data_IF_162923085241
#
_entry.id   IF_162923085241
#
_cell.length_a   1.000
_cell.length_b   1.000
_cell.length_c   1.000
_cell.angle_alpha   90.00
_cell.angle_beta   90.00
_cell.angle_gamma   90.00
#
_symmetry.space_group_name_H-M   'P 1'
#
loop_
_entity.id
_entity.type
_entity.pdbx_description
1 polymer ?
#
# COMPACT_ATOMS: atom_id res chain seq x y z
N UNK A 1 0.08 -37.96 37.40
CA UNK A 1 -0.09 -37.16 36.80
C UNK A 1 -0.71 -36.03 38.42
N UNK A 2 0.39 -35.71 38.95
CA UNK A 2 -0.26 -34.96 40.29
C UNK A 2 -0.95 -33.81 39.91
N UNK A 3 -1.68 -33.60 41.29
CA UNK A 3 -2.94 -31.93 41.13
C UNK A 3 -2.22 -30.83 41.18
N UNK A 4 -1.19 -30.65 41.75
CA UNK A 4 -0.32 -29.34 41.37
C UNK A 4 -0.20 -29.20 40.13
N UNK A 5 0.30 -30.22 39.05
CA UNK A 5 0.76 -29.86 37.86
C UNK A 5 -0.78 -29.19 36.85
N UNK A 6 -2.04 -29.78 37.57
CA UNK A 6 -3.36 -29.13 36.65
C UNK A 6 -3.66 -27.77 36.81
N UNK A 7 -3.26 -27.35 38.48
CA UNK A 7 -3.68 -26.29 38.98
C UNK A 7 -2.49 -24.74 38.39
N UNK A 8 -1.20 -25.70 37.81
CA UNK A 8 -0.68 -24.71 37.42
C UNK A 8 -0.63 -24.10 36.13
N UNK A 9 -1.69 -25.21 35.41
CA UNK A 9 -2.01 -25.00 33.94
C UNK A 9 -3.54 -24.18 33.74
N UNK A 10 -4.24 -24.37 34.72
CA UNK A 10 -5.64 -23.78 35.00
C UNK A 10 -5.59 -21.95 35.55
N UNK A 11 -4.34 -21.91 36.22
CA UNK A 11 -4.33 -20.77 36.53
C UNK A 11 -3.17 -19.65 35.06
N UNK A 12 -3.03 -20.21 34.13
CA UNK A 12 -2.12 -20.07 32.68
C UNK A 12 -3.55 -19.87 31.96
N UNK A 13 -4.25 -20.63 31.76
CA UNK A 13 -5.62 -20.08 31.28
C UNK A 13 -6.22 -19.40 31.65
N UNK A 14 -7.22 -18.88 32.62
CA UNK A 14 -7.50 -17.52 33.26
C UNK A 14 -6.86 -16.24 32.64
N UNK A 15 -5.67 -16.45 32.79
CA UNK A 15 -4.61 -15.49 32.60
C UNK A 15 -4.90 -15.17 30.91
N UNK A 16 -4.85 -15.87 30.37
CA UNK A 16 -4.53 -16.27 28.74
C UNK A 16 -6.46 -15.51 28.31
N UNK A 17 -7.41 -15.51 28.99
CA UNK A 17 -8.71 -15.25 28.83
C UNK A 17 -8.68 -13.57 29.01
N UNK A 18 -8.46 -13.45 30.16
CA UNK A 18 -8.27 -11.80 30.60
C UNK A 18 -7.44 -10.88 29.59
N UNK A 19 -6.17 -11.59 28.43
CA UNK A 19 -5.80 -10.52 27.38
C UNK A 19 -6.80 -11.33 26.11
N UNK A 20 -7.27 -11.92 26.25
CA UNK A 20 -8.44 -11.93 24.92
C UNK A 20 -9.56 -10.89 25.48
N UNK A 21 -9.98 -11.17 26.72
CA UNK A 21 -11.44 -10.65 27.00
C UNK A 21 -11.04 -8.40 26.85
N UNK A 22 -9.86 -8.26 27.15
CA UNK A 22 -9.36 -6.82 27.47
C UNK A 22 -8.51 -6.33 25.81
N UNK A 23 -8.35 -7.12 25.29
CA UNK A 23 -7.43 -6.64 24.03
C UNK A 23 -8.81 -7.34 23.07
N UNK A 24 -9.98 -6.87 21.91
CA UNK A 24 -10.98 -7.34 21.24
C UNK A 24 -10.43 -5.97 19.98
N UNK A 25 -9.34 -6.84 18.99
CA UNK A 25 -8.97 -6.24 17.90
C UNK A 25 -7.61 -6.95 17.74
N UNK A 26 -7.64 -8.13 17.46
CA UNK A 26 -6.81 -8.68 16.25
C UNK A 26 -7.95 -10.11 15.66
N UNK A 27 -8.81 -9.17 15.20
CA UNK A 27 -10.00 -10.01 14.42
C UNK A 27 -9.31 -10.23 13.29
N UNK A 28 -8.42 -11.29 12.74
CA UNK A 28 -8.55 -11.79 12.05
C UNK A 28 -9.83 -12.13 11.51
N UNK A 29 -10.57 -11.19 10.66
CA UNK A 29 -11.86 -11.48 9.85
C UNK A 29 -11.39 -12.41 9.06
N UNK A 30 -12.29 -14.04 9.34
CA UNK A 30 -12.49 -14.81 8.43
C UNK A 30 -13.33 -14.80 8.16
N UNK A 31 -14.58 -13.68 7.71
CA UNK A 31 -15.64 -14.13 7.50
C UNK A 31 -15.45 -13.15 5.79
N UNK A 32 -15.29 -14.14 4.52
CA UNK A 32 -15.88 -13.87 3.23
C UNK A 32 -15.26 -12.32 2.51
N UNK A 33 -13.86 -12.96 2.50
CA UNK A 33 -13.14 -12.29 1.49
C UNK A 33 -13.23 -13.38 0.43
N UNK A 34 -13.47 -13.48 -0.39
CA UNK A 34 -13.57 -14.53 -1.98
C UNK A 34 -11.94 -14.38 -2.24
N UNK A 35 -11.08 -15.19 -2.02
CA UNK A 35 -9.50 -15.23 -1.98
C UNK A 35 -9.19 -13.85 -3.04
N UNK A 36 -8.85 -13.20 -2.54
CA UNK A 36 -8.01 -12.09 -3.10
C UNK A 36 -6.24 -12.38 -2.83
N UNK A 37 -5.72 -12.14 -3.97
CA UNK A 37 -4.10 -12.62 -3.67
C UNK A 37 -4.01 -11.76 -3.02
N UNK A 38 -4.38 -10.14 -3.01
CA UNK A 38 -4.66 -9.20 -1.90
C UNK A 38 -4.96 -9.04 -0.41
N UNK A 39 -3.67 -9.04 0.42
CA UNK A 39 -4.40 -8.78 1.88
C UNK A 39 -5.15 -7.71 2.06
N UNK A 40 -5.31 -6.77 1.13
CA UNK A 40 -6.03 -5.10 1.52
C UNK A 40 -6.79 -4.80 0.06
N UNK A 41 -7.72 -4.28 0.34
CA UNK A 41 -9.01 -4.00 -0.89
C UNK A 41 -8.80 -3.05 -1.10
N UNK A 42 -9.29 -2.50 -2.66
CA UNK A 42 -9.59 -1.20 -2.85
C UNK A 42 -10.39 -0.13 -1.98
N UNK A 43 -11.32 -0.50 -0.93
CA UNK A 43 -11.92 0.10 -0.31
C UNK A 43 -11.19 0.72 1.28
N UNK A 44 -10.32 -0.04 1.82
CA UNK A 44 -8.70 0.24 2.05
C UNK A 44 -8.09 1.19 1.73
N UNK A 45 -7.76 0.81 0.57
CA UNK A 45 -6.61 1.74 0.32
C UNK A 45 -7.04 3.30 0.01
N UNK A 46 -8.48 3.20 -0.41
CA UNK A 46 -9.42 4.93 -0.37
C UNK A 46 -9.53 5.38 0.74
N UNK A 47 -9.87 4.76 2.22
CA UNK A 47 -9.45 4.88 3.41
C UNK A 47 -7.71 5.44 3.64
N UNK A 48 -6.92 4.87 3.17
CA UNK A 48 -5.45 5.25 3.72
C UNK A 48 -5.39 6.42 2.72
N UNK A 49 -5.68 6.85 1.39
CA UNK A 49 -5.76 7.85 0.62
C UNK A 49 -5.99 8.55 1.22
N UNK A 50 -7.99 8.66 1.73
CA UNK A 50 -8.24 9.90 2.49
C UNK A 50 -8.09 10.20 3.40
N UNK A 51 -6.86 9.95 4.03
CA UNK A 51 -6.95 9.75 5.36
C UNK A 51 -7.47 9.13 6.81
N UNK A 52 -8.30 8.11 6.12
CA UNK A 52 -9.19 8.30 6.99
C UNK A 52 -8.98 7.07 8.27
N UNK A 53 -7.83 6.35 7.21
CA UNK A 53 -7.08 5.44 8.29
C UNK A 53 -5.36 5.41 8.53
N UNK A 54 -5.11 5.63 9.48
CA UNK A 54 -3.51 5.37 9.72
C UNK A 54 -2.54 4.06 8.94
N UNK A 55 -1.43 4.39 8.48
CA UNK A 55 -0.27 3.40 8.18
C UNK A 55 -0.53 2.17 8.96
N UNK A 56 -0.12 2.64 10.13
CA UNK A 56 0.46 2.25 11.49
C UNK A 56 -0.71 1.22 11.64
N UNK A 57 -1.79 1.14 11.06
CA UNK A 57 -2.92 -0.08 11.39
C UNK A 57 -2.38 -1.36 9.89
N UNK A 58 -1.75 -0.76 9.48
CA UNK A 58 -1.25 -1.56 8.36
C UNK A 58 0.24 -1.87 8.33
N UNK A 59 0.74 -1.59 9.58
CA UNK A 59 2.27 -1.70 10.04
C UNK A 59 3.29 -0.49 9.02
N UNK A 60 2.71 0.29 8.73
CA UNK A 60 3.85 1.74 8.29
C UNK A 60 3.67 1.11 6.73
N UNK A 61 4.85 1.97 5.83
CA UNK A 61 4.63 1.91 5.00
C UNK A 61 5.45 0.70 4.11
N UNK A 62 6.13 -0.28 5.18
CA UNK A 62 6.69 -1.40 4.70
C UNK A 62 5.68 -2.61 4.92
N UNK A 63 4.29 -2.74 5.71
CA UNK A 63 3.08 -2.94 5.85
C UNK A 63 2.17 -3.16 4.71
N UNK A 64 2.03 -1.88 4.52
CA UNK A 64 1.30 -1.76 3.61
C UNK A 64 1.99 -1.62 2.02
N UNK A 65 2.96 -2.05 1.33
CA UNK A 65 3.96 -2.66 0.48
C UNK A 65 3.72 -3.71 0.37
N UNK A 66 3.89 -4.61 1.44
CA UNK A 66 3.56 -6.03 1.70
C UNK A 66 2.13 -6.18 1.49
N UNK A 67 1.27 -5.73 1.84
CA UNK A 67 -0.53 -5.73 1.17
C UNK A 67 -0.48 -5.94 0.11
N UNK A 68 0.27 -5.02 -0.08
CA UNK A 68 0.08 -5.16 -2.13
C UNK A 68 0.70 -5.87 -2.54
N UNK A 69 1.64 -6.58 -2.46
CA UNK A 69 2.64 -7.88 -2.81
C UNK A 69 3.19 -6.76 -3.51
N UNK A 70 3.88 -5.55 -3.36
CA UNK A 70 4.83 -4.92 -3.96
C UNK A 70 6.35 -5.01 -3.12
N UNK A 71 7.29 -4.16 -3.74
CA UNK A 71 8.53 -3.90 -3.28
C UNK A 71 9.56 -2.60 -3.02
N UNK A 72 9.66 -2.41 -2.12
CA UNK A 72 9.79 -1.08 -2.18
C UNK A 72 11.24 -0.47 -2.40
N UNK A 73 12.01 -1.49 -3.03
CA UNK A 73 13.80 -1.39 -3.64
C UNK A 73 13.53 -1.44 -4.84
N UNK A 74 12.87 -2.72 -4.99
CA UNK A 74 12.71 -3.58 -6.49
C UNK A 74 11.95 -3.35 -7.36
N UNK A 75 10.36 -2.91 -7.39
CA UNK A 75 9.31 -2.69 -7.20
C UNK A 75 7.94 -4.05 -7.88
N UNK A 76 7.27 -4.13 -8.86
CA UNK A 76 7.10 -4.79 -9.17
C UNK A 76 7.77 -5.55 -10.53
N UNK A 77 7.33 -6.76 -10.39
CA UNK A 77 7.72 -8.02 -11.37
C UNK A 77 6.93 -7.35 -12.08
N UNK A 78 7.64 -8.09 -13.53
CA UNK A 78 6.79 -7.59 -15.11
C UNK A 78 5.35 -9.09 -15.13
N UNK A 79 5.60 -9.95 -14.30
CA UNK A 79 4.29 -11.09 -14.18
C UNK A 79 3.55 -10.15 -13.14
N UNK A 80 3.69 -9.55 -12.01
CA UNK A 80 2.73 -8.86 -11.13
C UNK A 80 2.50 -7.45 -11.54
N UNK A 81 2.53 -6.92 -13.24
CA UNK A 81 2.04 -6.24 -13.87
C UNK A 81 0.91 -6.56 -14.50
N UNK A 82 1.32 -7.55 -14.92
CA UNK A 82 0.33 -8.27 -16.16
C UNK A 82 -0.52 -9.07 -15.30
N UNK A 83 -0.48 -9.02 -13.63
CA UNK A 83 -1.62 -9.67 -13.03
C UNK A 83 -3.06 -9.10 -13.11
N UNK A 84 -3.89 -10.11 -13.49
CA UNK A 84 -5.16 -9.54 -14.09
C UNK A 84 -5.97 -9.59 -12.95
N UNK A 85 -5.80 -10.06 -12.15
CA UNK A 85 -5.77 -9.69 -10.67
C UNK A 85 -6.01 -8.24 -10.14
N UNK A 86 -4.65 -7.47 -10.09
CA UNK A 86 -4.64 -6.98 -9.56
C UNK A 86 -5.39 -5.37 -10.36
N UNK A 87 -5.08 -5.92 -11.56
CA UNK A 87 -6.18 -4.75 -12.92
C UNK A 87 -7.87 -5.04 -12.39
N UNK A 88 -7.82 -6.17 -12.17
CA UNK A 88 -9.47 -6.42 -12.11
C UNK A 88 -9.73 -5.86 -10.48
N UNK A 89 -8.78 -5.67 -9.30
CA UNK A 89 -9.31 -4.91 -8.23
C UNK A 89 -8.93 -3.78 -8.22
N UNK A 90 -7.62 -3.14 -8.52
CA UNK A 90 -7.74 -1.70 -8.54
C UNK A 90 -7.63 -1.16 -9.72
N UNK A 91 -8.04 -1.37 -10.23
CA UNK A 91 -8.69 -0.93 -12.14
C UNK A 91 -7.09 -0.63 -12.84
N UNK A 92 -7.74 0.49 -13.94
CA UNK A 92 -6.83 0.32 -15.19
C UNK A 92 -6.73 2.02 -14.75
N UNK A 93 -5.27 2.99 -15.01
CA UNK A 93 -5.15 4.34 -15.38
C UNK A 93 -5.38 4.96 -16.56
N UNK A 94 -6.73 4.79 -16.97
CA UNK A 94 -7.29 4.78 -18.46
C UNK A 94 -7.69 6.14 -18.57
N UNK A 95 -8.01 7.16 -17.68
CA UNK A 95 -7.86 8.48 -17.63
C UNK A 95 -6.69 9.50 -18.29
N UNK A 96 -5.58 8.99 -17.79
CA UNK A 96 -3.94 9.02 -18.14
C UNK A 96 -3.78 9.24 -19.29
N UNK A 97 -3.01 10.24 -19.51
CA UNK A 97 -2.40 10.94 -21.04
C UNK A 97 -1.67 9.87 -21.62
N UNK A 98 -1.65 9.30 -22.45
CA UNK A 98 -0.59 8.62 -23.23
C UNK A 98 0.83 8.73 -23.60
N UNK A 99 0.73 10.07 -23.80
CA UNK A 99 2.41 10.67 -24.06
C UNK A 99 3.14 11.38 -22.43
N UNK A 100 2.23 10.80 -21.19
CA UNK A 100 2.87 11.48 -19.91
C UNK A 100 3.52 10.46 -19.65
N UNK A 101 4.48 10.26 -19.12
CA UNK A 101 5.74 9.23 -19.04
C UNK A 101 5.94 9.21 -17.44
N UNK A 102 5.74 7.92 -16.31
CA UNK A 102 6.11 7.71 -15.05
C UNK A 102 7.68 7.38 -15.21
N UNK A 103 8.61 7.34 -14.44
CA UNK A 103 9.60 6.48 -13.96
C UNK A 103 9.43 5.55 -13.46
N UNK A 104 9.55 4.48 -13.18
CA UNK A 104 9.09 3.59 -12.37
C UNK A 104 10.31 1.88 -11.93
N UNK A 105 10.32 1.62 -10.91
CA UNK A 105 11.26 0.93 -10.77
C UNK A 105 10.66 -0.91 -10.64
N UNK A 106 10.72 -1.77 -12.00
CA UNK A 106 10.32 -2.95 -12.19
C UNK A 106 11.25 -4.11 -12.18
N UNK A 107 11.36 -5.17 -11.53
CA UNK A 107 12.43 -5.94 -11.43
C UNK A 107 13.77 -5.74 -10.94
N UNK A 108 13.87 -4.74 -10.20
CA UNK A 108 14.91 -3.95 -9.92
C UNK A 108 15.68 -3.59 -10.70
N UNK A 109 15.01 -2.95 -11.57
CA UNK A 109 15.57 -1.66 -12.99
C UNK A 109 14.84 -0.30 -13.42
N UNK A 110 15.63 0.36 -13.16
CA UNK A 110 14.52 1.51 -13.55
C UNK A 110 13.80 1.33 -15.02
N UNK A 111 12.88 1.41 -15.47
CA UNK A 111 11.71 1.91 -16.30
C UNK A 111 11.49 2.62 -16.96
N UNK A 112 10.93 3.72 -17.92
CA UNK A 112 10.11 4.87 -18.13
C UNK A 112 8.86 3.91 -18.83
N UNK A 113 7.55 3.88 -18.76
CA UNK A 113 6.39 3.80 -18.67
C UNK A 113 5.51 5.19 -18.89
N UNK A 114 4.14 4.61 -20.65
CA UNK A 114 3.07 5.80 -20.40
C UNK A 114 2.09 5.55 -19.64
N UNK A 115 1.80 6.54 -18.70
CA UNK A 115 0.91 6.85 -17.62
C UNK A 115 -0.59 5.74 -17.33
N UNK A 116 -0.60 5.52 -18.98
CA UNK A 116 -1.84 4.26 -18.77
C UNK A 116 -1.45 3.05 -18.33
N UNK A 117 -0.14 2.62 -17.98
CA UNK A 117 0.38 1.27 -17.97
C UNK A 117 0.36 1.32 -16.30
N UNK A 118 0.49 2.06 -15.54
CA UNK A 118 0.64 2.25 -13.99
C UNK A 118 -0.28 1.42 -13.49
N UNK A 119 0.01 0.57 -12.53
CA UNK A 119 -1.04 0.41 -11.65
C UNK A 119 -0.56 0.56 -10.12
N UNK A 120 -1.34 -0.15 -9.43
CA UNK A 120 -1.39 0.07 -7.69
C UNK A 120 -0.53 -0.94 -7.53
N UNK A 121 0.24 -0.17 -6.64
CA UNK A 121 1.64 -0.93 -5.97
C UNK A 121 2.65 -0.85 -7.10
N UNK A 122 2.96 -0.03 -8.68
CA UNK A 122 4.08 0.60 -8.79
C UNK A 122 5.05 1.44 -7.78
N UNK A 123 6.42 1.17 -8.01
CA UNK A 123 7.78 2.10 -7.10
C UNK A 123 7.44 3.06 -8.19
N UNK A 124 7.32 4.49 -8.03
CA UNK A 124 7.52 5.48 -8.76
C UNK A 124 8.85 6.21 -8.33
N UNK A 125 9.25 6.70 -9.37
CA UNK A 125 10.84 7.83 -9.01
C UNK A 125 9.92 9.12 -9.63
N UNK A 126 10.25 10.15 -8.15
CA UNK A 126 9.93 11.58 -9.45
C UNK A 126 11.14 11.82 -8.73
N UNK A 127 11.46 12.55 -9.82
CA UNK A 127 12.59 14.10 -9.73
C UNK A 127 12.27 15.18 -9.81
N UNK A 128 13.01 16.11 -9.79
CA UNK A 128 12.75 17.52 -9.78
C UNK A 128 12.21 18.23 -11.30
N UNK A 129 11.42 18.35 -10.81
CA UNK A 129 10.19 19.07 -11.65
C UNK A 129 9.09 18.13 -12.59
N UNK A 130 9.41 16.84 -12.10
CA UNK A 130 8.23 15.75 -12.27
C UNK A 130 6.57 15.57 -11.69
N UNK A 131 5.70 15.47 -12.84
CA UNK A 131 4.37 15.34 -12.01
C UNK A 131 4.10 13.95 -11.60
N UNK A 132 3.36 14.29 -10.52
CA UNK A 132 2.68 12.55 -10.07
C UNK A 132 1.68 12.20 -11.14
N UNK A 133 1.89 11.16 -11.83
CA UNK A 133 0.74 10.57 -12.67
C UNK A 133 -0.14 9.75 -11.69
N UNK A 134 -0.11 9.29 -10.50
CA UNK A 134 -0.97 8.60 -9.65
C UNK A 134 -1.12 9.05 -8.14
N UNK A 135 -1.69 8.48 -7.68
CA UNK A 135 -2.34 8.65 -6.34
C UNK A 135 -1.41 7.94 -5.79
N UNK A 136 -0.44 8.62 -4.74
CA UNK A 136 1.23 7.64 -4.14
C UNK A 136 0.83 7.68 -2.86
N UNK A 137 1.90 6.83 -1.98
CA UNK A 137 2.47 7.07 -0.73
C UNK A 137 4.17 7.54 -0.78
N UNK A 138 4.49 8.72 0.26
CA UNK A 138 6.19 8.53 -0.06
C UNK A 138 6.40 7.43 0.68
N UNK A 139 7.83 6.77 0.27
CA UNK A 139 8.46 6.15 0.47
C UNK A 139 10.10 6.94 1.32
N UNK A 140 10.17 7.76 0.58
CA UNK A 140 11.20 8.84 1.19
C UNK A 140 10.91 10.12 1.18
N UNK A 141 11.46 10.81 2.22
CA UNK A 141 11.03 12.20 2.09
C UNK A 141 11.42 13.02 1.24
N UNK A 142 10.35 14.10 0.85
CA UNK A 142 10.34 14.57 -0.41
C UNK A 142 9.61 16.39 -0.33
N UNK A 143 9.59 16.95 -1.34
CA UNK A 143 8.96 18.48 -1.46
C UNK A 143 7.54 18.28 -2.41
N UNK A 144 6.10 18.10 -2.76
CA UNK A 144 5.52 18.01 -3.54
C UNK A 144 4.73 19.11 -3.23
N UNK A 145 4.65 20.26 -4.72
CA UNK A 145 4.11 21.26 -4.86
C UNK A 145 4.56 22.86 -3.29
N UNK A 146 5.90 22.43 -3.38
CA UNK A 146 6.51 23.56 -2.26
C UNK A 146 6.13 23.13 -0.39
N UNK A 147 5.08 21.77 -0.25
CA UNK A 147 4.79 20.95 0.51
C UNK A 147 5.73 19.81 1.11
N UNK A 148 6.29 19.84 1.99
CA UNK A 148 6.83 18.75 2.84
C UNK A 148 6.34 18.01 2.67
N UNK A 149 6.39 16.53 1.92
CA UNK A 149 5.90 15.87 2.82
C UNK A 149 7.10 14.07 2.78
N UNK A 150 6.50 13.69 4.00
CA UNK A 150 6.99 12.73 4.67
C UNK A 150 7.13 11.11 4.17
N UNK A 151 8.08 10.16 4.65
CA UNK A 151 7.39 8.81 4.60
C UNK A 151 6.41 8.36 5.24
N UNK A 152 5.64 7.69 4.26
CA UNK A 152 4.15 7.43 5.17
C UNK A 152 3.21 8.87 4.34
N UNK A 153 3.68 10.07 3.83
CA UNK A 153 2.84 10.99 3.81
C UNK A 153 2.57 10.66 2.01
N UNK A 154 0.80 11.36 1.93
CA UNK A 154 0.08 11.14 0.98
C UNK A 154 0.70 12.33 0.03
N UNK A 155 0.64 11.83 -1.58
CA UNK A 155 1.12 12.56 -2.51
C UNK A 155 0.38 11.88 -3.37
N UNK A 156 -0.61 13.55 -4.77
CA UNK A 156 -1.68 13.10 -4.93
C UNK A 156 -0.98 13.76 -6.31
N UNK A 157 -1.52 12.86 -7.54
CA UNK A 157 -1.66 12.88 -8.86
C UNK A 157 -2.12 14.10 -9.26
N UNK A 158 -0.95 14.75 -10.04
CA UNK A 158 -0.46 16.16 -10.36
C UNK A 158 0.24 16.86 -9.85
N UNK A 159 0.44 16.85 -8.87
CA UNK A 159 1.72 17.40 -7.75
C UNK A 159 3.08 17.25 -8.38
N UNK A 160 3.81 18.40 -7.97
CA UNK A 160 4.90 18.31 -8.80
C UNK A 160 6.21 18.05 -8.14
N UNK A 161 6.62 17.29 -8.17
CA UNK A 161 8.15 16.90 -7.05
C UNK A 161 9.60 17.91 -7.19
N UNK A 162 9.98 18.64 -6.32
CA UNK A 162 10.83 19.20 -6.38
C UNK A 162 11.90 18.62 -6.11
N UNK A 163 12.41 17.61 -5.25
CA UNK A 163 13.56 16.35 -4.83
C UNK A 163 13.24 15.03 -5.08
N UNK A 164 14.58 14.41 -5.49
CA UNK A 164 14.23 13.24 -5.94
C UNK A 164 13.77 12.17 -4.20
N UNK A 165 12.40 11.23 -5.27
CA UNK A 165 11.71 10.75 -3.96
C UNK A 165 11.38 9.89 -5.03
N UNK A 166 10.92 8.23 -4.17
CA UNK A 166 10.22 7.10 -4.20
C UNK A 166 9.15 7.11 -3.49
N UNK A 167 8.32 6.33 -4.71
CA UNK A 167 6.68 6.37 -4.19
C UNK A 167 5.93 5.11 -4.53
N UNK A 168 5.44 5.11 -3.64
CA UNK A 168 4.35 3.30 -3.93
C UNK A 168 3.06 3.86 -4.44
N UNK A 169 2.45 3.57 -5.73
CA UNK A 169 1.26 4.05 -6.25
C UNK A 169 -0.07 3.15 -5.56
N UNK A 170 -0.68 3.77 -4.93
CA UNK A 170 -1.68 3.29 -3.98
C UNK A 170 -3.67 3.53 -5.08
N UNK A 171 -3.48 4.64 -5.94
CA UNK A 171 -4.95 4.74 -6.26
C UNK A 171 -4.48 4.96 -7.97
N UNK A 172 -5.27 4.85 -9.12
CA UNK A 172 -4.96 4.92 -9.99
C UNK A 172 -6.60 5.62 -10.96
N UNK A 173 -6.27 6.07 -12.40
CA UNK A 173 -7.60 5.94 -12.80
C UNK A 173 -9.08 6.15 -12.02
N UNK A 174 -10.25 5.44 -12.31
CA UNK A 174 -11.26 5.67 -11.93
C UNK A 174 -11.47 5.34 -10.13
N UNK A 175 -10.46 5.14 -10.06
CA UNK A 175 -9.89 5.16 -8.17
C UNK A 175 -9.25 6.21 -7.82
N UNK A 176 -8.85 7.65 -8.36
CA UNK A 176 -8.54 8.67 -7.99
C UNK A 176 -9.79 10.11 -8.10
N UNK A 177 -11.43 8.78 -8.28
CA UNK A 177 -12.52 10.34 -8.20
C UNK A 177 -13.27 9.97 -6.83
N UNK A 178 -12.51 10.97 -5.38
CA UNK A 178 -13.88 10.41 -4.76
C UNK A 178 -14.98 11.47 -5.40
#
# INVERSE_FOLDING_TARGET
FSAAAILCIMSGLDKIKEIYENHPKQMIREDSVAQTHFAISEVELAEVRDGAESLDTYGGVEGLVGLLKSNADTGLTAHEVENKERLEIFGKNEGANAADKAKVFRDGKPNELPAPLLVVGDLVIGTDGDKLLADCIAITDTIADGKDVSVGGFAKCGQTITKEAKFIVIGVGKNLKA
#
